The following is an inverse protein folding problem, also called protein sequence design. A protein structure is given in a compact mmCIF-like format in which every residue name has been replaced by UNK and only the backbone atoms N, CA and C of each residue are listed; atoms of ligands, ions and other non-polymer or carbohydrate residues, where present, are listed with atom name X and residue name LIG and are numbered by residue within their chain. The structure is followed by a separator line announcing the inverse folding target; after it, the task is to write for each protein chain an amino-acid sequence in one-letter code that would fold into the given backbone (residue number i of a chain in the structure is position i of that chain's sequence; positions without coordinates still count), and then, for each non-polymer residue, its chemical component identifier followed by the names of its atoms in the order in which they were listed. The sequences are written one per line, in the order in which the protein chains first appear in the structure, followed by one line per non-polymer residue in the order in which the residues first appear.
data_IF_611444039138
#
_entry.id   IF_611444039138
#
_cell.length_a   1.000
_cell.length_b   1.000
_cell.length_c   1.000
_cell.angle_alpha   90.00
_cell.angle_beta   90.00
_cell.angle_gamma   90.00
#
_symmetry.space_group_name_H-M   'P 1'
#
loop_
_entity.id
_entity.type
_entity.pdbx_description
1 polymer ?
#
# COMPACT_ATOMS: atom_id res chain seq x y z
N UNK A 1 -4.42 6.57 3.29
CA UNK A 1 -5.35 5.28 4.04
C UNK A 1 -6.72 5.78 3.66
N UNK A 2 -7.60 6.76 3.39
CA UNK A 2 -8.76 6.59 2.84
C UNK A 2 -8.52 6.52 1.44
N UNK A 3 -7.74 6.95 0.85
CA UNK A 3 -7.89 6.92 -1.06
C UNK A 3 -7.62 5.96 -1.14
N UNK A 4 -6.72 4.74 -0.34
CA UNK A 4 -6.92 3.00 -0.64
C UNK A 4 -7.12 2.08 0.30
N UNK A 5 -8.64 2.53 0.64
CA UNK A 5 -9.19 2.25 1.36
C UNK A 5 -9.16 1.12 2.88
N UNK A 6 -7.45 1.62 3.18
CA UNK A 6 -7.08 1.09 4.31
C UNK A 6 -7.64 1.68 5.35
N UNK A 7 -8.26 0.70 6.50
CA UNK A 7 -8.74 1.18 8.00
C UNK A 7 -8.09 1.08 8.97
N UNK A 8 -7.64 1.74 10.07
CA UNK A 8 -7.50 1.74 11.06
C UNK A 8 -7.20 0.23 12.03
N UNK A 9 -6.20 -0.02 11.88
CA UNK A 9 -5.47 -1.51 12.62
C UNK A 9 -5.77 -2.95 11.79
N UNK A 10 -6.09 -2.03 10.62
CA UNK A 10 -6.03 -3.40 9.63
C UNK A 10 -4.39 -4.03 8.92
N UNK A 11 -4.39 -5.09 8.87
CA UNK A 11 -3.47 -6.08 8.64
C UNK A 11 -2.85 -5.02 7.41
N UNK A 12 -1.73 -5.31 7.18
CA UNK A 12 -0.65 -4.66 5.55
C UNK A 12 0.34 -5.53 5.38
N UNK A 13 0.60 -5.86 4.31
CA UNK A 13 2.11 -6.13 4.03
C UNK A 13 2.62 -4.61 3.34
N UNK A 14 4.04 -5.01 3.93
CA UNK A 14 5.05 -4.12 3.20
C UNK A 14 5.96 -4.58 2.45
N UNK A 15 6.05 -4.10 1.49
CA UNK A 15 7.50 -4.68 0.50
C UNK A 15 8.38 -3.46 0.45
N UNK A 16 9.53 -3.74 0.71
CA UNK A 16 10.46 -2.07 0.24
C UNK A 16 10.91 -2.63 -0.64
N UNK A 17 11.50 -1.67 -1.72
CA UNK A 17 11.46 -1.70 -3.04
C UNK A 17 13.45 -1.82 -3.23
N UNK A 18 13.95 -0.81 -2.36
CA UNK A 18 15.63 -0.71 -2.13
C UNK A 18 16.03 -1.88 -1.47
N UNK A 19 15.79 -2.87 -0.62
CA UNK A 19 16.24 -3.46 0.38
C UNK A 19 15.48 -5.02 0.19
N UNK A 20 14.65 -5.18 -0.69
CA UNK A 20 13.88 -6.59 -0.65
C UNK A 20 12.79 -7.23 0.51
N UNK A 21 12.99 -6.11 1.48
CA UNK A 21 12.63 -6.48 2.81
C UNK A 21 10.97 -6.83 2.61
N UNK A 22 10.19 -7.71 3.49
CA UNK A 22 8.62 -8.28 3.02
C UNK A 22 8.11 -8.29 4.35
N UNK A 23 6.74 -7.74 5.08
CA UNK A 23 6.76 -7.92 6.38
C UNK A 23 5.15 -7.35 6.38
N UNK A 24 4.59 -8.20 7.06
CA UNK A 24 3.02 -8.10 8.01
C UNK A 24 3.26 -6.75 9.06
N UNK A 25 2.36 -5.95 9.35
CA UNK A 25 1.99 -5.45 10.18
C UNK A 25 0.73 -5.42 10.30
N UNK A 26 0.31 -3.89 11.13
CA UNK A 26 -1.19 -2.99 10.91
C UNK A 26 -1.08 -1.67 10.81
N UNK A 27 -2.18 -1.06 10.31
CA UNK A 27 -2.27 0.33 9.91
C UNK A 27 -2.61 1.22 10.98
N UNK A 28 -1.77 2.31 11.39
CA UNK A 28 -2.41 3.59 12.20
C UNK A 28 -2.37 4.66 11.59
N UNK A 29 -3.21 5.88 11.64
CA UNK A 29 -3.57 6.82 11.08
C UNK A 29 -2.39 7.81 11.38
N UNK A 30 -1.93 8.23 10.55
CA UNK A 30 -1.29 9.79 10.62
C UNK A 30 -1.97 10.84 10.68
N UNK A 31 -1.29 12.14 10.84
CA UNK A 31 -2.18 13.76 10.40
C UNK A 31 -2.71 13.54 9.35
N UNK A 32 -3.69 13.88 8.74
CA UNK A 32 -4.48 13.89 7.39
C UNK A 32 -3.49 14.67 6.81
N UNK A 33 -3.44 14.28 5.45
CA UNK A 33 -2.51 15.39 4.12
C UNK A 33 -1.34 15.53 4.75
N UNK A 34 -0.72 14.86 5.85
CA UNK A 34 0.66 15.07 5.81
C UNK A 34 2.00 14.35 5.18
N UNK A 35 1.00 13.41 4.24
CA UNK A 35 2.16 12.34 3.59
C UNK A 35 3.28 11.51 4.15
N UNK A 36 2.74 11.31 6.16
CA UNK A 36 3.63 10.81 6.55
C UNK A 36 3.66 9.32 6.46
N UNK A 37 4.54 8.49 6.15
CA UNK A 37 4.46 7.19 6.05
C UNK A 37 5.71 6.88 6.97
N UNK A 38 5.09 6.29 8.60
CA UNK A 38 6.12 5.96 9.68
C UNK A 38 6.23 4.60 10.04
N UNK A 39 7.38 3.97 10.25
CA UNK A 39 7.27 2.80 10.19
C UNK A 39 7.99 2.40 11.75
N UNK A 40 7.73 1.92 12.91
CA UNK A 40 8.25 2.32 14.30
C UNK A 40 8.42 0.55 14.49
N UNK A 41 8.87 0.61 16.00
CA UNK A 41 9.03 -0.55 16.50
C UNK A 41 10.28 -1.88 15.89
N UNK A 42 9.58 -2.90 15.59
CA UNK A 42 10.05 -3.78 15.52
C UNK A 42 10.73 -3.58 13.90
N UNK A 43 9.99 -3.31 13.31
CA UNK A 43 9.79 -3.32 11.34
C UNK A 43 10.53 -2.21 11.07
N UNK A 44 11.17 -1.39 11.96
CA UNK A 44 12.60 -0.44 11.74
C UNK A 44 12.99 -0.53 11.86
N UNK A 45 13.96 -2.01 11.85
CA UNK A 45 15.08 -2.63 11.74
C UNK A 45 14.49 -2.88 10.10
N UNK A 46 13.35 -3.17 9.28
CA UNK A 46 13.65 -3.99 8.04
C UNK A 46 13.78 -2.33 7.08
N UNK A 47 13.32 -1.57 7.25
CA UNK A 47 13.34 -0.18 5.93
C UNK A 47 14.29 0.84 6.66
N UNK A 48 14.62 1.97 6.07
CA UNK A 48 15.12 3.35 6.26
C UNK A 48 14.27 4.18 5.61
N UNK A 49 14.59 5.18 6.73
CA UNK A 49 14.13 6.48 6.28
C UNK A 49 14.41 6.78 4.49
N UNK A 50 13.21 7.09 3.91
CA UNK A 50 14.17 7.55 2.44
C UNK A 50 13.50 6.16 1.65
N UNK A 51 13.30 5.32 2.03
CA UNK A 51 13.30 3.59 1.34
C UNK A 51 12.19 4.01 0.58
N UNK A 52 11.71 3.21 -0.64
CA UNK A 52 10.63 3.07 -1.28
C UNK A 52 9.66 1.75 -0.96
N UNK A 53 8.80 2.83 -0.45
CA UNK A 53 7.93 1.22 0.20
C UNK A 53 6.64 0.96 -0.11
N UNK A 54 6.27 -0.71 -0.62
CA UNK A 54 4.92 -0.41 -1.66
C UNK A 54 3.74 -1.11 0.22
N UNK A 55 2.75 -0.65 0.25
CA UNK A 55 1.86 -1.26 1.34
C UNK A 55 0.26 -2.02 0.34
N UNK A 56 -0.15 -3.36 0.73
CA UNK A 56 -1.01 -4.04 0.50
C UNK A 56 -1.73 -3.91 1.46
N UNK A 57 -2.73 -3.93 1.32
CA UNK A 57 -3.88 -4.89 2.11
C UNK A 57 -5.07 -6.06 1.49
N UNK A 58 -4.93 -6.87 2.06
CA UNK A 58 -5.64 -8.13 1.30
C UNK A 58 -7.44 -8.36 1.82
N UNK A 59 -8.05 -8.77 0.84
CA UNK A 59 -9.89 -8.89 1.10
C UNK A 59 -9.75 -10.70 0.84
N UNK A 60 -10.51 -10.94 1.83
CA UNK A 60 -11.43 -12.51 1.28
C UNK A 60 -12.52 -11.63 0.34
N UNK A 61 -12.94 -12.58 -0.82
CA UNK A 61 -14.14 -12.74 -0.93
C UNK A 61 -14.53 -13.84 -1.72
N UNK A 62 -15.85 -13.84 -2.42
CA UNK A 62 -16.37 -15.22 -2.62
C UNK A 62 -15.84 -15.48 -4.23
N UNK A 63 -15.33 -16.64 -4.76
CA UNK A 63 -14.74 -17.08 -5.86
C UNK A 63 -15.43 -16.16 -6.82
N UNK A 64 -16.73 -15.90 -7.26
CA UNK A 64 -17.39 -15.30 -8.11
C UNK A 64 -17.42 -13.91 -8.07
N UNK A 65 -17.15 -13.65 -7.00
CA UNK A 65 -16.70 -11.49 -6.92
C UNK A 65 -15.07 -11.58 -7.56
N UNK A 66 -13.85 -12.64 -6.86
CA UNK A 66 -12.77 -12.84 -7.03
C UNK A 66 -12.20 -12.18 -8.89
N UNK A 67 -13.38 -12.73 -9.40
CA UNK A 67 -12.77 -12.71 -10.60
C UNK A 67 -13.40 -11.07 -11.56
N UNK A 68 -13.94 -10.65 -10.40
CA UNK A 68 -14.11 -8.82 -10.68
C UNK A 68 -14.65 -8.13 -10.09
N UNK A 69 -13.09 -8.59 -9.13
CA UNK A 69 -12.99 -7.63 -8.19
C UNK A 69 -11.65 -6.78 -8.67
N UNK A 70 -11.88 -5.23 -8.15
CA UNK A 70 -11.22 -4.54 -9.12
C UNK A 70 -10.28 -3.64 -8.23
N UNK A 71 -9.61 -3.84 -6.93
CA UNK A 71 -8.33 -3.41 -5.73
C UNK A 71 -7.90 -1.84 -5.90
N UNK A 72 -8.02 -0.87 -5.06
CA UNK A 72 -7.76 0.50 -5.14
C UNK A 72 -6.62 0.64 -5.13
N UNK A 73 -5.87 0.83 -6.38
CA UNK A 73 -4.26 1.44 -7.10
C UNK A 73 -4.08 2.74 -6.10
N UNK A 74 -3.10 3.23 -5.55
CA UNK A 74 -3.09 4.17 -5.13
C UNK A 74 -1.66 4.53 -5.73
N UNK A 75 -1.64 5.74 -6.49
CA UNK A 75 0.02 5.63 -7.07
C UNK A 75 0.76 7.24 -6.35
N UNK A 76 1.73 7.48 -5.82
CA UNK A 76 1.86 8.62 -5.30
C UNK A 76 3.33 9.34 -5.63
N UNK A 77 3.52 10.26 -5.49
CA UNK A 77 5.18 11.31 -6.22
C UNK A 77 6.04 11.14 -4.70
N UNK A 78 6.70 11.85 -5.18
CA UNK A 78 7.81 11.61 -4.06
C UNK A 78 7.96 12.64 -3.11
N UNK A 79 7.15 12.67 -2.70
CA UNK A 79 6.58 13.70 -1.53
C UNK A 79 4.99 13.17 -1.09
N UNK A 80 5.26 11.68 -0.99
CA UNK A 80 3.77 11.22 -0.89
C UNK A 80 2.48 11.74 -1.21
N UNK A 81 2.24 12.74 -2.11
CA UNK A 81 0.98 13.32 -2.62
C UNK A 81 0.30 12.20 -3.65
N UNK A 82 -1.18 12.28 -3.54
CA UNK A 82 -1.54 11.33 -4.65
C UNK A 82 -1.35 11.97 -5.81
N UNK A 83 -1.08 11.33 -6.81
CA UNK A 83 -0.67 11.47 -8.32
C UNK A 83 -1.67 10.81 -9.04
N UNK A 84 -2.05 9.49 -9.05
CA UNK A 84 -3.16 9.19 -9.65
C UNK A 84 -3.64 8.16 -8.78
N UNK A 85 -4.89 7.84 -9.34
CA UNK A 85 -5.76 6.58 -8.40
C UNK A 85 -6.49 5.96 -9.82
N UNK A 86 -6.28 4.94 -9.66
CA UNK A 86 -6.78 3.40 -10.58
C UNK A 86 -7.84 2.42 -9.87
N UNK A 87 -8.57 2.18 -10.76
CA UNK A 87 -8.82 0.26 -10.35
C UNK A 87 -9.36 -0.20 -11.52
N UNK A 88 -8.86 -1.50 -11.27
CA UNK A 88 -8.81 -1.99 -12.64
C UNK A 88 -9.43 -3.54 -12.61
N UNK A 89 -9.94 -4.35 -13.02
CA UNK A 89 -10.47 -5.67 -12.69
C UNK A 89 -9.00 -6.79 -13.29
N UNK A 90 -8.66 -6.37 -14.36
CA UNK A 90 -7.50 -6.91 -14.55
C UNK A 90 -6.11 -6.70 -14.39
N UNK A 91 -5.63 -7.39 -14.11
CA UNK A 91 -4.24 -6.93 -13.90
C UNK A 91 -3.42 -6.27 -15.07
N UNK A 92 -2.93 -4.63 -14.49
CA UNK A 92 -2.85 -3.69 -15.37
C UNK A 92 -0.92 -3.83 -15.92
N UNK A 93 -0.92 -4.71 -17.16
CA UNK A 93 0.24 -4.79 -17.26
C UNK A 93 1.41 -3.99 -17.15
N UNK A 94 2.90 -3.42 -16.05
CA UNK A 94 3.39 -2.77 -15.34
C UNK A 94 4.88 -2.12 -16.95
N UNK A 95 4.74 -2.96 -17.96
CA UNK A 95 5.70 -3.13 -18.70
C UNK A 95 5.25 -2.50 -20.01
N UNK A 96 3.83 -2.16 -20.46
CA UNK A 96 3.62 -1.47 -20.92
C UNK A 96 3.22 -0.09 -21.33
N UNK A 97 4.12 0.51 -20.34
CA UNK A 97 4.78 2.01 -20.09
C UNK A 97 6.31 2.28 -20.63
#
# INVERSE_FOLDING_TARGET
MEAADILPYEQVKVLDINNGARFETYAIEAKADSGEIGIQGAAARLVTVGDMVIILAYCQVEEEEAHNFAPKLVYVDENNNIAEIKSAVRALPFWEK
#
